data_IF_767462385938
#
_entry.id   IF_767462385938
#
_cell.length_a   1.000
_cell.length_b   1.000
_cell.length_c   1.000
_cell.angle_alpha   90.00
_cell.angle_beta   90.00
_cell.angle_gamma   90.00
#
_symmetry.space_group_name_H-M   'P 1'
#
loop_
_entity.id
_entity.type
_entity.pdbx_description
1 polymer ?
#
# COMPACT_ATOMS: atom_id res chain seq x y z
N UNK A 1 -3.04 -4.50 -5.26
CA UNK A 1 -2.51 -3.41 -5.24
C UNK A 1 -3.81 -2.29 -4.75
N UNK A 2 -4.70 -1.95 -6.04
CA UNK A 2 -5.52 -1.16 -5.72
C UNK A 2 -6.89 -1.31 -4.79
N UNK A 3 -6.68 -2.75 -4.02
CA UNK A 3 -7.81 -2.81 -2.44
C UNK A 3 -6.79 -2.28 -1.83
N UNK A 4 -5.33 -3.02 -1.78
CA UNK A 4 -4.50 -2.46 -0.63
C UNK A 4 -4.72 -1.43 -0.19
N UNK A 5 -3.83 -0.33 -1.07
CA UNK A 5 -3.99 1.28 -0.93
C UNK A 5 -5.85 2.24 -0.93
N UNK A 6 -6.61 1.17 -1.48
CA UNK A 6 -7.98 1.59 -0.86
C UNK A 6 -8.26 1.46 0.40
N UNK A 7 -7.82 0.06 1.13
CA UNK A 7 -7.93 -0.28 2.84
C UNK A 7 -6.73 0.73 3.28
N UNK A 8 -6.30 1.13 3.07
CA UNK A 8 -5.21 2.15 3.62
C UNK A 8 -6.13 3.33 3.65
N UNK A 9 -6.68 3.96 2.03
CA UNK A 9 -7.66 5.17 2.56
C UNK A 9 -8.37 4.98 3.30
N UNK A 10 -9.36 3.83 3.18
CA UNK A 10 -10.41 3.76 4.03
C UNK A 10 -10.16 4.08 5.69
N UNK A 11 -9.06 3.09 6.18
CA UNK A 11 -8.22 3.28 7.42
C UNK A 11 -8.18 5.34 7.49
N UNK A 12 -7.50 5.66 7.03
CA UNK A 12 -7.40 7.24 7.33
C UNK A 12 -8.79 7.99 6.85
N UNK A 13 -9.61 7.91 5.90
CA UNK A 13 -11.04 7.98 6.70
C UNK A 13 -11.42 7.91 7.77
N UNK A 14 -11.52 6.43 8.32
CA UNK A 14 -11.70 6.63 9.33
C UNK A 14 -11.21 7.36 10.86
N UNK A 15 -10.17 7.54 10.89
CA UNK A 15 -8.96 8.39 11.29
C UNK A 15 -9.74 10.15 10.90
N UNK A 16 -9.68 10.56 10.28
CA UNK A 16 -10.39 12.14 9.41
C UNK A 16 -11.64 11.97 9.62
N UNK A 17 -12.60 11.13 9.38
CA UNK A 17 -13.68 11.45 9.05
C UNK A 17 -14.10 12.38 7.71
N UNK A 18 -12.64 12.45 6.83
CA UNK A 18 -12.84 13.64 5.79
C UNK A 18 -12.71 12.24 4.37
N UNK A 19 -13.37 12.78 3.15
CA UNK A 19 -13.48 11.88 2.02
C UNK A 19 -12.25 12.09 1.28
N UNK A 20 -11.89 13.55 1.52
CA UNK A 20 -11.23 14.26 0.25
C UNK A 20 -9.81 13.71 1.24
N UNK A 21 -9.28 14.09 2.36
CA UNK A 21 -8.08 13.09 3.38
C UNK A 21 -7.92 11.80 2.75
N UNK A 22 -8.61 10.91 2.90
CA UNK A 22 -8.58 9.71 2.55
C UNK A 22 -8.00 9.08 1.25
N UNK A 23 -8.59 9.87 0.57
CA UNK A 23 -8.38 9.85 -1.16
C UNK A 23 -6.98 10.21 -1.37
N UNK A 24 -6.72 11.64 -1.23
CA UNK A 24 -5.45 12.22 -1.23
C UNK A 24 -4.40 11.74 -0.47
N UNK A 25 -4.60 11.29 0.78
CA UNK A 25 -3.03 10.66 1.32
C UNK A 25 -2.91 9.24 0.75
N UNK A 26 -4.30 8.51 0.56
CA UNK A 26 -3.50 7.08 -0.09
C UNK A 26 -3.41 7.16 -1.39
N UNK A 27 -3.91 7.86 -2.54
CA UNK A 27 -3.39 8.31 -3.82
C UNK A 27 -1.77 8.59 -3.72
N UNK A 28 -1.50 9.96 -2.59
CA UNK A 28 -0.04 10.30 -2.41
C UNK A 28 1.05 8.73 -2.09
N UNK A 29 0.40 8.42 -1.30
CA UNK A 29 1.44 7.15 -1.14
C UNK A 29 1.31 6.01 -1.71
N UNK A 30 0.06 5.91 -2.60
CA UNK A 30 0.59 5.17 -4.11
C UNK A 30 1.70 5.50 -5.04
N UNK A 31 1.22 6.64 -5.36
CA UNK A 31 2.53 7.67 -6.32
C UNK A 31 3.97 7.34 -5.62
N UNK A 32 4.41 8.06 -4.44
CA UNK A 32 5.26 7.74 -3.44
C UNK A 32 6.32 6.41 -3.79
N UNK A 33 4.88 5.17 -3.53
CA UNK A 33 5.51 3.64 -3.59
C UNK A 33 5.80 3.65 -4.89
N UNK A 34 5.43 4.24 -6.39
CA UNK A 34 5.66 3.95 -7.38
C UNK A 34 7.03 4.69 -7.69
N UNK A 35 6.92 6.00 -7.25
CA UNK A 35 8.09 6.49 -7.54
C UNK A 35 9.51 5.86 -6.78
N UNK A 36 9.84 5.87 -5.52
CA UNK A 36 10.58 4.80 -4.74
C UNK A 36 10.92 3.53 -5.37
N UNK A 37 9.57 2.62 -5.97
CA UNK A 37 9.85 1.61 -6.92
C UNK A 37 10.67 1.37 -7.88
N UNK A 38 11.02 3.11 -8.76
CA UNK A 38 11.43 3.18 -10.15
C UNK A 38 12.91 3.63 -9.75
N UNK A 39 13.06 4.32 -8.94
CA UNK A 39 13.90 6.00 -8.77
C UNK A 39 15.22 5.31 -7.69
N UNK A 40 14.60 4.74 -6.27
CA UNK A 40 15.01 4.07 -5.41
C UNK A 40 16.52 3.12 -6.11
N UNK A 41 16.22 1.66 -6.91
CA UNK A 41 17.27 1.36 -7.62
C UNK A 41 18.31 1.78 -8.70
N UNK A 42 18.06 3.06 -8.85
CA UNK A 42 18.93 3.74 -9.69
C UNK A 42 20.42 4.69 -8.64
N UNK A 43 19.78 4.54 -7.42
CA UNK A 43 20.83 4.76 -6.79
C UNK A 43 21.36 4.00 -5.54
N UNK A 44 22.82 3.67 -5.37
CA UNK A 44 23.01 2.39 -4.66
C UNK A 44 22.55 2.27 -3.01
N UNK A 45 22.80 3.83 -2.55
CA UNK A 45 22.82 3.85 -1.19
C UNK A 45 21.28 4.36 -1.03
N UNK A 46 20.00 3.93 -1.98
CA UNK A 46 18.39 4.39 -1.67
C UNK A 46 18.33 2.37 -2.01
N UNK A 47 18.91 1.92 -2.98
CA UNK A 47 18.47 0.33 -3.36
C UNK A 47 17.66 -0.10 -2.80
N UNK A 48 17.76 -0.37 -0.92
CA UNK A 48 16.82 -1.13 -0.75
C UNK A 48 15.89 -0.63 0.48
N UNK A 49 15.69 0.54 -0.05
CA UNK A 49 14.12 1.43 -0.05
C UNK A 49 13.43 0.82 -0.59
N UNK A 50 13.38 0.67 -2.21
CA UNK A 50 12.70 -0.51 -2.84
C UNK A 50 11.51 -1.51 -2.50
N UNK A 51 11.88 -2.31 -1.35
CA UNK A 51 11.39 -3.55 -0.46
C UNK A 51 10.49 -2.88 0.20
N UNK A 52 10.09 -1.33 0.75
CA UNK A 52 9.15 -0.36 1.02
C UNK A 52 7.89 -0.29 -0.08
N UNK A 53 8.67 -0.06 -0.95
CA UNK A 53 6.87 0.19 -1.93
C UNK A 53 6.50 -0.86 -2.66
N UNK A 54 5.28 -1.16 -2.43
CA UNK A 54 4.29 -2.33 -2.46
C UNK A 54 4.54 -2.61 -3.87
N UNK A 55 5.05 -1.18 -5.09
CA UNK A 55 5.28 -1.81 -6.60
C UNK A 55 6.62 -2.44 -6.67
N UNK A 56 7.28 -2.52 -5.84
CA UNK A 56 8.65 -3.89 -6.22
C UNK A 56 7.69 -4.89 -6.16
N UNK A 57 6.80 -5.23 -5.28
CA UNK A 57 6.82 -6.88 -5.20
C UNK A 57 5.81 -7.11 -6.43
N UNK A 58 4.87 -6.10 -7.08
CA UNK A 58 4.16 -6.00 -7.96
C UNK A 58 4.67 -6.78 -9.38
N UNK A 59 6.25 -5.83 -9.69
CA UNK A 59 6.68 -5.58 -10.59
C UNK A 59 8.08 -5.86 -10.86
N UNK A 60 8.85 -6.44 -10.06
CA UNK A 60 10.18 -6.73 -9.80
C UNK A 60 10.65 -7.97 -10.41
N UNK A 61 9.56 -9.00 -10.28
CA UNK A 61 9.93 -10.29 -10.82
C UNK A 61 9.63 -10.03 -11.89
N UNK A 62 9.51 -9.61 -13.19
CA UNK A 62 9.24 -9.43 -14.58
C UNK A 62 7.95 -10.60 -14.93
N UNK A 63 6.98 -10.24 -14.38
CA UNK A 63 5.33 -11.26 -14.11
C UNK A 63 4.80 -12.13 -15.47
N UNK A 64 5.42 -11.09 -16.96
CA UNK A 64 5.45 -11.29 -18.02
C UNK A 64 6.37 -12.49 -18.70
N UNK A 65 7.79 -12.35 -17.91
CA UNK A 65 8.52 -13.11 -18.63
C UNK A 65 8.70 -14.12 -17.65
N UNK A 66 8.66 -14.42 -16.64
CA UNK A 66 8.60 -15.49 -15.68
C UNK A 66 7.64 -15.65 -14.87
N UNK A 67 6.29 -15.42 -15.21
CA UNK A 67 5.25 -15.56 -15.01
C UNK A 67 5.09 -15.53 -13.06
N UNK A 68 4.20 -15.52 -13.19
CA UNK A 68 3.58 -15.30 -11.25
C UNK A 68 4.55 -15.69 -10.00
N UNK A 69 5.18 -15.02 -9.21
CA UNK A 69 5.95 -14.98 -8.16
C UNK A 69 5.54 -15.50 -6.89
N UNK A 70 5.58 -16.66 -6.58
CA UNK A 70 5.61 -17.26 -5.09
C UNK A 70 5.12 -16.83 -4.27
N UNK A 71 5.88 -15.40 -3.83
CA UNK A 71 5.55 -15.02 -2.67
C UNK A 71 5.19 -13.48 -2.70
N UNK A 72 4.83 -13.03 -3.79
CA UNK A 72 4.75 -11.45 -4.19
C UNK A 72 3.66 -10.91 -3.72
N UNK A 73 2.35 -11.92 -3.76
CA UNK A 73 1.29 -11.41 -3.27
C UNK A 73 1.30 -11.37 -1.39
N UNK A 74 2.09 -11.87 -1.00
CA UNK A 74 1.39 -12.56 0.36
C UNK A 74 1.78 -10.48 1.18
N UNK A 75 2.65 -9.97 0.93
CA UNK A 75 2.05 -8.06 1.54
C UNK A 75 1.30 -7.55 1.23
N UNK A 76 0.79 -7.84 -0.07
CA UNK A 76 -0.90 -7.38 0.04
C UNK A 76 -1.93 -8.15 0.29
N UNK A 77 -1.64 -9.33 0.68
CA UNK A 77 -3.15 -9.85 1.90
C UNK A 77 -2.49 -9.33 2.87
N UNK A 78 -1.83 -9.33 3.95
CA UNK A 78 -0.89 -8.88 4.94
C UNK A 78 -1.73 -7.67 5.24
N UNK A 79 -1.16 -6.64 4.35
CA UNK A 79 -1.13 -5.44 4.68
C UNK A 79 -2.91 -4.93 4.26
N UNK A 80 -3.53 -5.41 3.63
CA UNK A 80 -4.74 -5.26 3.51
C UNK A 80 -5.59 -5.63 4.62
N UNK A 81 -5.28 -6.61 5.35
CA UNK A 81 -6.11 -7.65 6.50
C UNK A 81 -5.71 -6.28 7.90
N UNK A 82 -4.83 -6.18 7.69
CA UNK A 82 -4.27 -5.14 8.93
C UNK A 82 -4.88 -3.79 8.70
N UNK A 83 -4.67 -3.49 7.53
CA UNK A 83 -5.25 -1.73 7.46
C UNK A 83 -7.50 -2.01 7.57
N UNK A 84 -7.95 -3.26 7.32
CA UNK A 84 -9.22 -3.68 7.36
C UNK A 84 -9.61 -3.69 8.83
N UNK A 85 -8.79 -4.66 9.63
CA UNK A 85 -8.77 -4.69 11.12
C UNK A 85 -8.79 -2.90 11.82
N UNK A 86 -7.48 -2.88 11.16
CA UNK A 86 -7.59 -1.28 12.05
C UNK A 86 -8.43 -0.32 11.80
N UNK A 87 -9.39 -0.48 10.24
CA UNK A 87 -10.41 0.49 10.09
C UNK A 87 -11.43 0.30 11.22
N UNK A 88 -12.09 -1.31 11.12
CA UNK A 88 -12.74 -1.28 11.74
C UNK A 88 -12.66 -1.36 13.34
N UNK A 89 -11.74 -1.63 13.66
CA UNK A 89 -11.32 -1.00 15.63
C UNK A 89 -11.70 0.49 15.57
N UNK A 90 -10.94 1.11 14.91
CA UNK A 90 -11.13 2.28 14.74
C UNK A 90 -12.68 3.72 14.31
N UNK A 91 -13.44 2.23 13.58
CA UNK A 91 -14.86 2.76 13.55
C UNK A 91 -15.27 2.66 14.78
N UNK A 92 -15.48 1.67 15.10
CA UNK A 92 -15.73 1.17 16.87
C UNK A 92 -15.46 1.67 17.24
N UNK A 93 -14.27 2.17 17.67
CA UNK A 93 -13.61 3.51 18.72
C UNK A 93 -14.72 4.58 18.64
N UNK A 94 -14.85 5.12 17.67
CA UNK A 94 -15.48 6.69 17.00
C UNK A 94 -17.44 6.59 17.47
N UNK A 95 -17.41 5.34 17.90
CA UNK A 95 -19.40 5.50 18.12
C UNK A 95 -19.30 5.56 16.80
N UNK A 96 -19.24 5.04 15.95
CA UNK A 96 -20.06 5.25 14.58
C UNK A 96 -21.15 3.84 13.88
N UNK A 97 -20.80 3.12 14.71
CA UNK A 97 -21.32 1.66 14.36
C UNK A 97 -23.06 1.64 15.82
#
# INVERSE_FOLDING_TARGET
MGITFGTISVFIGTLSGNATQAISIGGALALAGYLISNIAPLVDSLNNTKYFALFYYYKGSDPLKFGFHYWHWIPFVVITFIFIFLSIYQFKKRNLL
#
